data_IF_198967040671
#
_entry.id   IF_198967040671
#
_cell.length_a   1.000
_cell.length_b   1.000
_cell.length_c   1.000
_cell.angle_alpha   90.00
_cell.angle_beta   90.00
_cell.angle_gamma   90.00
#
_symmetry.space_group_name_H-M   'P 1'
#
loop_
_entity.id
_entity.type
_entity.pdbx_description
1 polymer ?
#
# COMPACT_ATOMS: atom_id res chain seq x y z
N UNK A 1 0.30 -43.24 12.26
CA UNK A 1 0.26 -42.31 10.48
C UNK A 1 0.68 -40.86 10.92
N UNK A 2 1.75 -40.59 10.52
CA UNK A 2 2.16 -39.24 10.85
C UNK A 2 1.09 -38.01 10.18
N UNK A 3 0.46 -37.56 10.55
CA UNK A 3 -0.27 -36.74 10.33
C UNK A 3 0.87 -35.45 9.67
N UNK A 4 0.05 -34.58 8.55
CA UNK A 4 0.99 -33.94 7.82
C UNK A 4 0.46 -32.62 8.98
N UNK A 5 1.70 -32.16 8.17
CA UNK A 5 1.36 -30.22 8.62
C UNK A 5 -0.51 -29.82 8.28
N UNK A 6 -0.37 -30.12 7.34
CA UNK A 6 -1.87 -29.51 6.42
C UNK A 6 -3.06 -30.06 7.17
N UNK A 7 -3.25 -31.39 7.73
CA UNK A 7 -3.97 -32.22 7.90
C UNK A 7 -4.31 -31.27 9.62
N UNK A 8 -3.16 -31.28 10.55
CA UNK A 8 -3.42 -30.24 11.53
C UNK A 8 -3.57 -29.05 11.66
N UNK A 9 -3.38 -28.90 10.66
CA UNK A 9 -3.60 -26.98 9.95
C UNK A 9 -5.47 -26.95 9.90
N UNK A 10 -5.70 -27.96 8.95
CA UNK A 10 -6.99 -27.73 8.55
C UNK A 10 -7.85 -28.46 10.00
N UNK A 11 -7.61 -29.90 10.80
CA UNK A 11 -8.08 -29.55 11.88
C UNK A 11 -8.42 -29.01 13.15
N UNK A 12 -7.14 -27.84 12.83
CA UNK A 12 -7.19 -26.87 14.22
C UNK A 12 -8.59 -25.48 13.01
N UNK A 13 -8.44 -25.30 11.87
CA UNK A 13 -9.11 -24.45 11.15
C UNK A 13 -10.31 -24.46 11.43
N UNK A 14 -11.08 -26.09 11.35
CA UNK A 14 -12.23 -26.73 11.22
C UNK A 14 -13.14 -26.76 12.76
N UNK A 15 -12.13 -27.13 14.13
CA UNK A 15 -12.30 -27.21 15.08
C UNK A 15 -13.05 -26.78 15.60
N UNK A 16 -14.81 -26.69 16.04
CA UNK A 16 -15.53 -25.95 16.68
C UNK A 16 -15.61 -25.91 17.87
N UNK A 17 -14.82 -26.01 18.26
CA UNK A 17 -14.76 -26.16 19.67
C UNK A 17 -13.57 -24.43 20.19
N UNK A 18 -12.53 -24.37 18.59
CA UNK A 18 -11.49 -22.82 19.01
C UNK A 18 -12.43 -22.14 18.77
N UNK A 19 -11.75 -20.79 19.23
CA UNK A 19 -12.11 -19.38 19.05
C UNK A 19 -11.80 -19.34 17.93
N UNK A 20 -13.38 -18.40 17.18
CA UNK A 20 -12.58 -17.98 15.80
C UNK A 20 -11.48 -16.68 15.80
N UNK A 21 -11.48 -16.33 16.89
CA UNK A 21 -10.26 -15.07 16.65
C UNK A 21 -8.69 -15.96 16.33
N UNK A 22 -8.48 -16.79 16.83
CA UNK A 22 -7.35 -17.69 17.16
C UNK A 22 -7.31 -18.66 15.95
N UNK A 23 -8.38 -19.06 14.93
CA UNK A 23 -8.64 -19.32 13.88
C UNK A 23 -8.34 -18.41 13.03
N UNK A 24 -8.68 -17.09 12.95
CA UNK A 24 -8.48 -16.24 11.87
C UNK A 24 -7.00 -15.69 12.60
N UNK A 25 -6.43 -15.77 13.60
CA UNK A 25 -4.72 -15.11 14.00
C UNK A 25 -3.99 -16.37 13.54
N UNK A 26 -4.22 -17.49 13.31
CA UNK A 26 -3.17 -18.42 12.37
C UNK A 26 -3.80 -18.87 11.24
N UNK A 27 -4.66 -18.71 10.57
CA UNK A 27 -4.83 -18.04 9.02
C UNK A 27 -3.99 -17.15 8.64
N UNK A 28 -3.78 -15.49 9.36
CA UNK A 28 -3.27 -14.56 9.11
C UNK A 28 -1.36 -15.04 9.33
N UNK A 29 -1.20 -15.90 9.92
CA UNK A 29 0.11 -16.25 10.32
C UNK A 29 0.32 -17.11 9.04
N UNK A 30 -0.03 -17.95 9.01
CA UNK A 30 0.09 -18.52 7.42
C UNK A 30 0.57 -18.26 6.46
N UNK A 31 -0.61 -16.87 6.21
CA UNK A 31 -0.71 -15.96 4.76
C UNK A 31 0.55 -15.20 4.95
N UNK A 32 1.20 -14.83 6.26
CA UNK A 32 2.42 -14.12 6.56
C UNK A 32 3.80 -14.81 6.04
N UNK A 33 3.88 -15.80 6.84
CA UNK A 33 4.63 -17.00 6.38
C UNK A 33 4.95 -16.87 4.71
N UNK A 34 4.11 -17.54 4.15
CA UNK A 34 3.60 -17.58 2.86
C UNK A 34 4.17 -16.28 1.66
N UNK A 35 3.92 -14.96 2.42
CA UNK A 35 4.21 -13.73 1.80
C UNK A 35 5.64 -13.37 2.32
N UNK A 36 6.60 -13.64 3.45
CA UNK A 36 7.67 -13.61 4.02
C UNK A 36 8.49 -14.80 3.25
N UNK A 37 8.00 -15.98 3.18
CA UNK A 37 8.55 -17.16 2.00
C UNK A 37 8.83 -16.76 0.62
N UNK A 38 7.77 -15.89 -0.02
CA UNK A 38 7.69 -15.23 -1.72
C UNK A 38 8.75 -14.20 -1.90
N UNK A 39 8.93 -13.32 -0.62
CA UNK A 39 9.68 -12.25 -0.39
C UNK A 39 11.39 -12.80 -0.51
N UNK A 40 11.47 -13.50 0.69
CA UNK A 40 12.85 -14.09 0.74
C UNK A 40 13.80 -14.88 -0.29
N UNK A 41 12.45 -15.92 -0.94
CA UNK A 41 13.20 -16.94 -2.54
C UNK A 41 13.02 -15.58 -3.21
N UNK A 42 12.42 -14.62 -3.81
CA UNK A 42 11.79 -13.75 -4.68
C UNK A 42 11.31 -14.33 -5.40
N UNK A 43 10.64 -15.78 -5.04
CA UNK A 43 9.64 -15.92 -6.32
C UNK A 43 8.37 -15.31 -7.00
N UNK A 44 7.91 -14.20 -6.92
CA UNK A 44 7.51 -13.23 -7.41
C UNK A 44 8.04 -12.15 -8.35
N UNK A 45 9.05 -12.00 -7.68
CA UNK A 45 10.20 -10.96 -8.31
C UNK A 45 10.65 -11.84 -9.69
N UNK A 46 11.12 -12.88 -9.65
CA UNK A 46 11.55 -13.91 -10.64
C UNK A 46 10.83 -13.71 -11.80
N UNK A 47 9.33 -14.30 -10.94
CA UNK A 47 8.65 -14.87 -12.10
C UNK A 47 7.93 -13.63 -12.90
N UNK A 48 7.76 -12.37 -12.40
CA UNK A 48 7.74 -10.90 -13.12
C UNK A 48 8.80 -10.75 -14.01
N UNK A 49 9.50 -10.89 -13.88
CA UNK A 49 11.10 -10.87 -14.42
C UNK A 49 11.30 -11.72 -15.91
N UNK A 50 11.16 -12.77 -15.14
CA UNK A 50 10.90 -13.80 -16.56
C UNK A 50 9.77 -13.67 -17.61
N UNK A 51 8.61 -13.02 -17.47
CA UNK A 51 7.22 -12.83 -17.80
C UNK A 51 7.70 -11.42 -18.89
N UNK A 52 8.78 -10.64 -18.18
CA UNK A 52 8.82 -9.15 -19.04
C UNK A 52 9.80 -9.71 -20.27
N UNK A 53 10.80 -10.81 -19.84
CA UNK A 53 11.82 -11.09 -20.61
C UNK A 53 11.32 -11.68 -22.07
N UNK A 54 10.76 -12.79 -21.39
CA UNK A 54 9.33 -13.49 -22.58
C UNK A 54 8.92 -12.68 -23.82
N UNK A 55 8.13 -11.66 -22.85
CA UNK A 55 7.27 -10.68 -23.69
C UNK A 55 8.47 -9.79 -24.77
N UNK A 56 9.36 -9.47 -24.19
CA UNK A 56 10.10 -8.84 -24.80
C UNK A 56 10.72 -9.40 -26.21
N UNK A 57 11.23 -10.63 -25.92
CA UNK A 57 11.82 -11.70 -26.54
C UNK A 57 10.56 -12.01 -28.29
N UNK A 58 9.72 -11.64 -27.65
CA UNK A 58 8.29 -12.27 -28.80
C UNK A 58 8.15 -10.75 -29.18
N UNK A 59 8.30 -10.09 -28.81
CA UNK A 59 8.54 -8.19 -29.14
C UNK A 59 9.28 -8.29 -30.74
N UNK A 60 11.11 -8.71 -30.01
CA UNK A 60 11.83 -8.55 -30.29
C UNK A 60 11.63 -9.60 -31.84
N UNK A 61 10.99 -10.71 -31.93
CA UNK A 61 11.17 -11.29 -33.01
C UNK A 61 10.07 -11.06 -34.09
N UNK A 62 9.21 -9.59 -33.75
CA UNK A 62 8.56 -9.22 -34.44
C UNK A 62 9.08 -8.47 -35.34
N UNK A 63 9.87 -7.13 -34.13
CA UNK A 63 10.53 -5.86 -34.68
C UNK A 63 11.63 -6.29 -36.14
N UNK A 64 11.93 -7.42 -35.81
CA UNK A 64 13.32 -7.83 -36.53
C UNK A 64 12.98 -9.40 -37.86
N UNK A 65 12.08 -9.26 -37.84
CA UNK A 65 11.35 -10.04 -39.21
C UNK A 65 11.35 -8.81 -39.93
N UNK A 66 11.44 -9.02 -41.31
CA UNK A 66 11.82 -9.02 -42.68
C UNK A 66 10.51 -8.59 -43.31
N UNK A 67 9.36 -9.36 -42.87
CA UNK A 67 8.21 -9.20 -43.42
C UNK A 67 7.01 -8.70 -42.50
N UNK A 68 7.58 -8.03 -41.20
CA UNK A 68 6.47 -6.58 -40.97
C UNK A 68 6.51 -5.81 -41.07
N UNK A 69 5.78 -5.13 -41.31
CA UNK A 69 4.88 -3.67 -41.44
C UNK A 69 5.48 -2.85 -40.75
N UNK A 70 5.85 -1.48 -41.46
CA UNK A 70 6.50 -0.43 -40.23
C UNK A 70 6.01 0.11 -39.20
N UNK A 71 4.09 -0.18 -39.62
CA UNK A 71 3.53 0.31 -38.34
C UNK A 71 3.43 -0.61 -37.35
N UNK A 72 3.52 -1.92 -38.10
CA UNK A 72 3.69 -3.06 -36.71
C UNK A 72 4.97 -2.50 -35.75
N UNK A 73 6.37 -2.56 -36.55
CA UNK A 73 7.01 -2.77 -35.92
C UNK A 73 7.46 -1.15 -34.77
N UNK A 74 6.77 -0.27 -35.53
CA UNK A 74 6.62 1.15 -34.60
C UNK A 74 5.92 0.52 -33.26
N UNK A 75 4.50 0.29 -33.21
CA UNK A 75 3.98 -0.32 -31.91
C UNK A 75 4.36 -1.66 -31.60
N UNK A 76 5.14 -2.42 -32.15
CA UNK A 76 5.64 -3.34 -30.79
C UNK A 76 7.15 -2.77 -30.59
N UNK A 77 7.91 -1.82 -30.69
CA UNK A 77 8.53 -0.66 -30.17
C UNK A 77 8.24 -0.25 -28.90
N UNK A 78 7.01 0.11 -29.62
CA UNK A 78 6.62 0.72 -28.45
C UNK A 78 5.85 -0.17 -27.18
N UNK A 79 5.69 -0.75 -27.11
CA UNK A 79 4.83 -2.05 -26.42
C UNK A 79 6.06 -2.45 -25.31
N UNK A 80 7.40 -2.70 -26.59
CA UNK A 80 8.21 -3.15 -25.75
C UNK A 80 9.02 -2.34 -25.01
N UNK A 81 9.05 -0.94 -25.03
CA UNK A 81 9.40 0.27 -23.85
C UNK A 81 8.40 0.15 -23.09
N UNK A 82 7.16 -0.01 -22.97
CA UNK A 82 6.03 -0.07 -22.36
C UNK A 82 6.33 -1.03 -20.98
N UNK A 83 6.52 -2.48 -21.46
CA UNK A 83 6.84 -3.41 -20.53
C UNK A 83 7.98 -3.41 -19.75
N UNK A 84 9.42 -2.54 -20.55
CA UNK A 84 10.75 -1.84 -19.63
C UNK A 84 10.25 -1.29 -18.45
N UNK A 85 9.69 -0.07 -18.81
CA UNK A 85 8.92 0.33 -18.05
C UNK A 85 7.90 0.46 -16.84
N UNK A 86 7.53 -0.57 -17.13
CA UNK A 86 6.32 -0.81 -16.26
C UNK A 86 6.84 -1.22 -14.86
N UNK A 87 6.27 -0.22 -14.04
CA UNK A 87 7.05 -1.14 -12.48
C UNK A 87 5.84 -1.79 -11.98
N UNK A 88 6.14 -2.79 -10.97
CA UNK A 88 5.30 -3.23 -9.90
C UNK A 88 4.51 -2.73 -8.97
N UNK A 89 3.60 -2.77 -7.93
CA UNK A 89 2.99 -1.69 -7.32
C UNK A 89 3.43 -1.74 -6.14
N UNK A 90 4.43 -2.86 -6.23
CA UNK A 90 5.36 -3.11 -4.25
C UNK A 90 6.54 -1.67 -5.31
N UNK A 91 7.00 -2.15 -5.99
CA UNK A 91 7.96 -1.12 -6.43
C UNK A 91 7.87 0.49 -6.76
N UNK A 92 6.69 0.58 -6.72
CA UNK A 92 5.77 2.15 -6.46
C UNK A 92 6.07 2.09 -5.51
N UNK A 93 5.02 1.58 -4.41
CA UNK A 93 5.36 2.00 -3.00
C UNK A 93 7.03 1.43 -2.06
N UNK A 94 8.02 0.68 -2.47
CA UNK A 94 9.13 1.00 -2.29
C UNK A 94 9.83 2.53 -3.06
N UNK A 95 9.62 2.50 -3.92
CA UNK A 95 10.35 4.21 -4.47
C UNK A 95 9.61 5.45 -3.49
N UNK A 96 8.36 5.48 -3.49
CA UNK A 96 7.87 5.92 -2.40
C UNK A 96 8.17 6.59 -0.99
N UNK A 97 8.58 4.79 -0.43
CA UNK A 97 8.81 4.92 0.78
C UNK A 97 10.92 5.34 1.02
N UNK A 98 11.63 5.22 -0.71
CA UNK A 98 13.06 5.46 -0.31
C UNK A 98 13.28 7.09 -0.40
N UNK A 99 12.10 7.35 -1.31
CA UNK A 99 12.33 8.82 -1.47
C UNK A 99 12.22 9.60 0.03
N UNK A 100 11.28 9.12 0.75
CA UNK A 100 11.21 9.43 2.07
C UNK A 100 12.15 9.14 3.05
N UNK A 101 12.75 8.18 2.56
CA UNK A 101 13.86 8.17 3.55
C UNK A 101 15.02 9.27 3.21
N UNK A 102 15.23 10.10 4.20
CA UNK A 102 16.40 11.38 4.14
C UNK A 102 18.17 11.14 3.93
N UNK A 103 17.54 10.36 2.77
CA UNK A 103 19.56 10.54 2.20
C UNK A 103 19.14 11.06 0.70
N UNK A 104 19.03 12.27 0.60
CA UNK A 104 19.53 13.01 -0.05
C UNK A 104 21.16 12.79 -0.71
N UNK A 105 20.97 11.98 -1.34
CA UNK A 105 22.28 12.26 -2.32
C UNK A 105 21.92 12.34 -3.56
N UNK A 106 22.28 13.89 -3.23
CA UNK A 106 22.24 14.61 -4.41
C UNK A 106 23.21 14.67 -5.94
N UNK A 107 22.66 13.36 -7.02
CA UNK A 107 23.76 13.41 -7.91
C UNK A 107 22.97 14.45 -8.55
N UNK A 108 23.63 15.85 -8.68
CA UNK A 108 23.47 16.85 -9.60
C UNK A 108 23.97 16.15 -10.72
N UNK A 109 23.41 15.72 -11.67
CA UNK A 109 23.24 15.70 -13.07
C UNK A 109 22.76 17.01 -13.61
N UNK A 110 24.08 17.36 -14.34
CA UNK A 110 24.66 18.77 -14.69
C UNK A 110 23.91 18.71 -16.31
N UNK A 111 22.15 18.55 -16.26
CA UNK A 111 21.80 19.19 -17.91
C UNK A 111 21.53 20.49 -18.35
N UNK A 112 22.24 21.04 -19.45
CA UNK A 112 22.03 22.50 -20.37
C UNK A 112 20.52 22.95 -20.14
N UNK A 113 20.89 24.23 -19.24
CA UNK A 113 18.93 24.91 -19.86
C UNK A 113 19.14 25.02 -20.74
N UNK A 114 18.09 24.93 -21.88
CA UNK A 114 17.07 25.49 -22.72
C UNK A 114 16.02 25.22 -23.10
N UNK A 115 14.87 24.77 -22.03
CA UNK A 115 13.70 24.59 -22.64
C UNK A 115 12.94 26.19 -21.53
N UNK A 116 12.04 26.62 -22.31
CA UNK A 116 11.62 27.54 -22.00
C UNK A 116 10.28 27.19 -20.53
N UNK A 117 10.53 27.53 -19.42
CA UNK A 117 9.79 27.20 -18.45
C UNK A 117 8.42 26.46 -18.94
N UNK A 118 7.83 25.71 -18.99
CA UNK A 118 6.55 24.78 -18.82
C UNK A 118 5.78 25.43 -17.74
N UNK A 119 4.74 25.83 -17.75
CA UNK A 119 4.39 26.15 -16.76
C UNK A 119 4.62 25.55 -15.46
N UNK A 120 5.11 26.05 -14.23
CA UNK A 120 5.43 24.93 -12.77
C UNK A 120 3.65 24.24 -12.43
N UNK A 121 3.22 23.26 -12.91
CA UNK A 121 2.11 22.86 -12.04
C UNK A 121 2.40 22.67 -10.59
N UNK A 122 2.02 23.17 -10.37
CA UNK A 122 2.12 23.23 -8.50
C UNK A 122 2.04 22.24 -8.06
N UNK A 123 3.06 21.63 -7.47
CA UNK A 123 3.37 19.83 -7.47
C UNK A 123 2.47 19.99 -5.72
N UNK A 124 2.44 19.07 -4.59
CA UNK A 124 1.77 18.77 -3.91
C UNK A 124 2.74 18.77 -2.62
N UNK A 125 2.58 19.27 -1.79
CA UNK A 125 3.62 19.04 -0.59
C UNK A 125 2.99 17.24 -0.35
N UNK A 126 4.45 16.97 -0.37
CA UNK A 126 4.38 15.27 0.16
C UNK A 126 4.31 14.77 1.17
N UNK A 127 4.23 16.38 2.64
CA UNK A 127 4.03 15.99 3.87
C UNK A 127 3.26 16.69 3.75
N UNK A 128 2.54 17.53 3.66
CA UNK A 128 1.24 17.92 3.97
C UNK A 128 -0.09 17.26 3.29
N UNK A 129 0.34 16.87 2.19
CA UNK A 129 -0.55 15.78 1.43
C UNK A 129 -0.69 14.51 2.60
N UNK A 130 -0.04 13.86 2.31
CA UNK A 130 0.80 12.89 3.03
C UNK A 130 -0.27 12.76 4.73
N UNK A 131 0.22 13.75 5.31
CA UNK A 131 -0.62 14.04 6.76
C UNK A 131 -1.74 14.92 6.42
N UNK A 132 -2.48 15.44 5.68
CA UNK A 132 -3.87 15.74 5.89
C UNK A 132 -5.00 14.55 5.48
N UNK A 133 -4.29 13.67 4.36
CA UNK A 133 -4.90 12.54 3.82
C UNK A 133 -5.06 11.32 4.23
N UNK A 134 -4.15 10.96 5.39
CA UNK A 134 -3.60 9.71 6.67
C UNK A 134 -3.30 10.35 8.17
N UNK A 135 -3.19 11.16 8.39
CA UNK A 135 -2.83 11.84 9.75
C UNK A 135 -3.70 11.84 10.78
N UNK A 136 -4.90 11.76 10.25
CA UNK A 136 -6.23 11.23 11.88
C UNK A 136 -5.51 10.27 12.47
N UNK A 137 -5.75 9.16 11.11
CA UNK A 137 -5.60 8.11 11.70
C UNK A 137 -4.22 7.39 12.27
N UNK A 138 -3.71 7.65 11.99
CA UNK A 138 -1.82 7.67 12.52
C UNK A 138 -2.10 8.03 13.73
N UNK A 139 -2.63 9.44 14.20
CA UNK A 139 -2.66 10.25 15.67
C UNK A 139 -3.51 9.32 16.17
N UNK A 140 -4.44 8.24 15.88
CA UNK A 140 -5.36 7.49 16.88
C UNK A 140 -4.25 6.15 16.49
N UNK A 141 -3.40 5.50 15.43
CA UNK A 141 -2.93 5.03 16.12
C UNK A 141 -1.75 4.82 17.23
N UNK A 142 -1.27 5.89 17.02
CA UNK A 142 0.32 6.54 17.64
C UNK A 142 -1.10 6.52 19.67
N UNK A 143 -2.06 7.24 20.02
CA UNK A 143 -2.73 7.36 20.56
C UNK A 143 -3.15 6.20 21.63
N UNK A 144 -4.06 4.96 20.33
CA UNK A 144 -3.83 3.28 20.68
C UNK A 144 -2.42 2.91 21.80
N UNK A 145 -1.69 2.99 21.17
CA UNK A 145 -0.10 2.56 21.78
C UNK A 145 -0.32 2.96 23.30
N UNK A 146 -0.44 4.23 23.52
CA UNK A 146 -0.49 4.78 25.35
C UNK A 146 -1.79 4.18 25.43
N UNK A 147 -3.10 4.26 25.34
CA UNK A 147 -4.26 3.71 26.07
C UNK A 147 -4.15 2.39 25.88
N UNK A 148 -3.48 1.67 25.66
CA UNK A 148 -3.51 -0.12 25.46
C UNK A 148 -2.40 -0.46 26.35
N UNK A 149 -1.49 0.02 26.18
CA UNK A 149 0.19 -0.66 26.81
C UNK A 149 0.09 -0.15 28.25
N UNK A 150 -0.33 1.22 28.56
CA UNK A 150 -0.06 2.06 29.32
C UNK A 150 -1.52 2.57 30.88
N UNK A 151 -2.49 2.66 30.05
CA UNK A 151 -3.82 2.90 30.68
C UNK A 151 -4.93 1.27 31.11
N UNK A 152 -4.91 0.49 30.04
CA UNK A 152 -5.14 -0.66 30.74
C UNK A 152 -5.10 -1.16 31.52
N UNK A 153 -5.91 -1.39 32.97
CA UNK A 153 -4.80 -2.34 34.29
C UNK A 153 -5.58 -3.86 34.18
N UNK A 154 -6.99 -3.76 33.26
CA UNK A 154 -7.69 -5.08 33.43
C UNK A 154 -6.98 -6.16 32.94
N UNK A 155 -6.76 -6.06 31.44
CA UNK A 155 -6.13 -7.01 30.61
C UNK A 155 -4.62 -7.54 30.79
N UNK A 156 -4.62 -8.81 30.55
CA UNK A 156 -2.76 -9.31 30.98
C UNK A 156 -2.18 -8.65 30.00
N UNK A 157 -0.47 -8.68 30.35
CA UNK A 157 0.48 -7.93 29.75
C UNK A 157 0.42 -8.49 27.92
N UNK A 158 0.37 -9.45 28.05
CA UNK A 158 0.23 -10.26 26.44
C UNK A 158 -1.09 -9.92 25.86
N UNK A 159 -2.08 -10.15 26.05
CA UNK A 159 -3.63 -9.41 25.82
C UNK A 159 -3.34 -7.78 24.89
N UNK A 160 -2.93 -6.92 25.90
CA UNK A 160 -2.32 -6.04 25.33
C UNK A 160 -1.94 -5.86 24.57
N UNK A 161 -0.99 -5.88 24.61
CA UNK A 161 0.13 -6.26 23.33
C UNK A 161 -0.41 -6.88 22.03
N UNK A 162 -0.98 -7.95 22.45
CA UNK A 162 -2.12 -8.04 21.04
C UNK A 162 -2.99 -7.01 20.62
N UNK A 163 -3.73 -6.78 21.50
CA UNK A 163 -4.83 -5.84 21.09
C UNK A 163 -4.36 -4.45 20.44
N UNK A 164 -3.12 -3.98 21.18
CA UNK A 164 -2.44 -3.06 20.76
C UNK A 164 -1.94 -3.21 18.97
N UNK A 165 -1.06 -4.30 19.20
CA UNK A 165 -0.64 -4.86 17.75
C UNK A 165 -1.51 -4.28 16.57
N UNK A 166 -2.90 -5.17 16.67
CA UNK A 166 -3.99 -5.23 16.21
C UNK A 166 -4.72 -3.76 15.66
N UNK A 167 -4.67 -3.07 16.84
CA UNK A 167 -5.61 -1.57 16.89
C UNK A 167 -4.24 -1.15 15.89
N UNK A 168 -3.34 -0.88 16.11
CA UNK A 168 -2.46 -0.06 15.64
C UNK A 168 -1.95 -0.39 14.50
N UNK A 169 -2.00 -1.50 13.78
CA UNK A 169 -1.98 -2.18 12.42
C UNK A 169 -3.36 -1.89 11.61
N UNK A 170 -4.48 -1.76 12.13
CA UNK A 170 -5.52 -1.44 11.52
C UNK A 170 -5.27 0.25 11.25
N UNK A 171 -5.20 0.88 12.68
CA UNK A 171 -5.16 2.52 12.29
C UNK A 171 -4.05 2.69 10.62
N UNK A 172 -2.78 2.99 11.11
CA UNK A 172 -2.26 2.69 9.98
C UNK A 172 -2.65 2.02 8.61
N UNK A 173 -3.30 0.76 8.50
CA UNK A 173 -4.26 0.71 7.17
C UNK A 173 -4.63 1.36 6.73
N UNK A 174 -6.01 1.47 7.70
CA UNK A 174 -7.17 2.93 7.34
C UNK A 174 -6.35 3.69 6.92
N UNK A 175 -5.15 4.84 7.42
CA UNK A 175 -4.19 5.75 7.22
C UNK A 175 -3.78 5.56 5.26
N UNK A 176 -3.00 4.35 5.13
CA UNK A 176 -2.81 4.23 3.76
C UNK A 176 -3.86 4.19 2.74
N UNK A 177 -4.79 3.26 2.91
CA UNK A 177 -6.41 3.12 2.77
C UNK A 177 -6.90 4.87 1.56
N UNK A 178 -6.80 5.57 3.33
CA UNK A 178 -6.93 7.18 3.15
C UNK A 178 -6.60 7.93 2.32
N UNK A 179 -4.96 7.62 2.07
CA UNK A 179 -3.87 8.09 1.53
C UNK A 179 -4.05 7.81 0.16
N UNK A 180 -4.29 6.80 -0.24
CA UNK A 180 -4.95 6.17 -1.80
C UNK A 180 -6.04 6.84 -2.38
N UNK A 181 -6.85 6.69 -1.77
CA UNK A 181 -7.96 6.94 -1.98
C UNK A 181 -8.17 9.25 -2.46
N UNK A 182 -7.41 9.67 -1.49
CA UNK A 182 -7.26 11.74 -1.63
C UNK A 182 -6.61 11.29 -2.76
N UNK A 183 -5.48 10.44 -3.05
CA UNK A 183 -4.57 10.64 -3.95
C UNK A 183 -5.48 10.35 -5.39
N UNK A 184 -6.38 10.25 -5.84
CA UNK A 184 -7.32 10.20 -7.00
C UNK A 184 -8.53 11.13 -7.32
N UNK A 185 -8.36 12.33 -6.18
CA UNK A 185 -8.36 13.66 -6.06
C UNK A 185 -7.53 14.41 -6.48
N UNK A 186 -8.18 15.24 -8.01
CA UNK A 186 -7.18 15.98 -8.93
C UNK A 186 -7.20 17.02 -8.52
N UNK A 187 -6.25 18.30 -8.21
CA UNK A 187 -6.41 19.34 -8.25
C UNK A 187 -7.43 20.19 -8.60
N UNK A 188 -7.93 20.68 -7.46
CA UNK A 188 -9.41 21.27 -7.82
C UNK A 188 -9.46 22.94 -7.85
N UNK A 189 -8.11 23.29 -7.16
CA UNK A 189 -8.13 24.68 -7.39
C UNK A 189 -6.48 24.62 -8.79
N UNK A 190 -6.68 25.43 -9.87
CA UNK A 190 -5.87 25.02 -10.81
C UNK A 190 -4.00 25.62 -10.20
N UNK A 191 -3.73 26.43 -9.15
CA UNK A 191 -2.73 27.13 -8.76
C UNK A 191 -2.49 26.60 -7.47
N UNK A 192 -3.13 25.79 -6.47
CA UNK A 192 -2.93 25.63 -5.03
C UNK A 192 -3.60 24.01 -4.69
N UNK A 193 -3.10 23.46 -3.97
CA UNK A 193 -3.35 22.43 -2.96
C UNK A 193 -4.05 22.61 -1.89
N UNK A 194 -4.22 23.89 -1.21
CA UNK A 194 -4.44 24.24 -0.31
C UNK A 194 -6.47 23.36 -0.08
N UNK A 195 -6.59 23.57 -1.16
CA UNK A 195 -7.87 22.80 -1.23
C UNK A 195 -8.34 21.58 -0.68
N UNK A 196 -7.43 21.18 -1.61
CA UNK A 196 -7.35 19.47 -1.48
C UNK A 196 -7.24 19.03 -0.22
N UNK A 197 -6.02 20.00 0.33
CA UNK A 197 -5.57 19.71 1.92
C UNK A 197 -6.90 19.76 2.53
N UNK A 198 -7.57 20.96 3.06
CA UNK A 198 -8.93 21.08 3.18
C UNK A 198 -9.84 20.19 3.16
N UNK A 199 -9.88 19.06 1.91
CA UNK A 199 -10.83 18.17 1.36
C UNK A 199 -10.75 16.85 1.95
N UNK A 200 -9.27 16.52 2.40
CA UNK A 200 -8.56 15.88 2.37
C UNK A 200 -8.73 15.28 3.78
N UNK A 201 -8.97 16.76 5.48
CA UNK A 201 -9.00 16.61 6.65
C UNK A 201 -10.77 16.46 6.97
N UNK A 202 -11.56 17.16 5.86
CA UNK A 202 -12.78 17.10 6.06
C UNK A 202 -13.29 15.31 6.12
N UNK A 203 -12.94 14.70 4.92
CA UNK A 203 -12.98 13.45 4.79
C UNK A 203 -12.61 12.38 5.95
N UNK A 204 -11.54 12.85 6.35
CA UNK A 204 -10.66 12.36 7.51
C UNK A 204 -11.92 12.15 8.81
N UNK A 205 -12.41 13.45 9.04
CA UNK A 205 -13.11 13.75 9.85
C UNK A 205 -14.57 13.65 9.68
N UNK A 206 -14.90 13.59 8.59
CA UNK A 206 -16.11 13.10 8.42
C UNK A 206 -16.33 11.61 8.46
N UNK A 207 -15.05 10.65 8.44
CA UNK A 207 -15.74 9.23 8.49
C UNK A 207 -15.44 8.67 9.58
N UNK A 208 -14.83 9.74 10.67
CA UNK A 208 -14.72 9.07 12.00
C UNK A 208 -16.19 9.65 12.94
N UNK A 209 -16.51 11.03 12.62
CA UNK A 209 -17.90 11.25 12.60
C UNK A 209 -19.24 10.32 12.21
N UNK A 210 -19.24 10.11 11.32
CA UNK A 210 -19.79 8.59 11.06
C UNK A 210 -19.87 7.61 11.63
N UNK A 211 -18.60 7.24 12.03
CA UNK A 211 -18.48 6.01 13.03
C UNK A 211 -18.58 6.45 14.25
N UNK A 212 -18.77 7.38 15.09
CA UNK A 212 -19.25 8.05 16.21
C UNK A 212 -20.50 7.80 15.99
N UNK A 213 -21.18 8.21 14.79
CA UNK A 213 -22.88 8.32 15.01
C UNK A 213 -23.33 7.18 14.75
N UNK A 214 -22.97 6.44 14.57
CA UNK A 214 -23.60 4.98 13.78
C UNK A 214 -23.44 4.65 14.88
N UNK A 215 -22.12 4.20 15.94
CA UNK A 215 -22.21 3.55 17.16
C UNK A 215 -23.16 4.01 18.18
N UNK A 216 -23.28 5.51 18.50
CA UNK A 216 -24.32 5.80 18.98
C UNK A 216 -25.61 5.33 18.46
N UNK A 217 -26.36 5.26 17.44
CA UNK A 217 -27.62 5.05 16.98
C UNK A 217 -27.63 3.51 17.37
N UNK A 218 -26.84 2.27 17.04
CA UNK A 218 -26.66 1.29 17.49
C UNK A 218 -26.79 0.70 19.07
N UNK A 219 -26.03 1.76 19.75
CA UNK A 219 -26.19 1.44 21.14
C UNK A 219 -28.03 1.74 21.50
N UNK A 220 -28.22 2.39 20.71
CA UNK A 220 -30.10 3.41 21.48
C UNK A 220 -30.89 2.01 20.94
N UNK A 221 -30.46 0.99 19.99
CA UNK A 221 -31.51 0.21 19.53
C UNK A 221 -31.69 -1.35 20.18
N UNK A 222 -29.79 -1.28 21.02
CA UNK A 222 -29.79 -2.43 22.08
C UNK A 222 -30.19 -2.16 23.51
#
# INVERSE_FOLDING_TARGET
MNMNFFDKFFDFVFDERKKISSKAAIIILVLFGVLLINNVLGVSSNYVVNNKIEQIQKLNLIISNPASDSVTIKAAKKIREEIFSRKSVLEYSYDYFAQLSFRKDIKKDNISKSVKPVEEIDAPSDFWFYFTASGVYILLGIAMIFLMLFIDKVSTISQRVAVTLILVTTFFGLGQIFYWLCSLIPMILSNSWILNYLVNLIIQIGTIFIFIWMNIKLQKLN
#
